data_IF_140337077217
#
_entry.id   IF_140337077217
#
_cell.length_a   1.000
_cell.length_b   1.000
_cell.length_c   1.000
_cell.angle_alpha   90.00
_cell.angle_beta   90.00
_cell.angle_gamma   90.00
#
_symmetry.space_group_name_H-M   'P 1'
#
loop_
_entity.id
_entity.type
_entity.pdbx_description
1 polymer ?
#
# COMPACT_ATOMS: atom_id res chain seq x y z
N UNK A 1 -14.95 -12.78 -21.11
CA UNK A 1 -14.35 -13.71 -20.80
C UNK A 1 -13.78 -13.12 -19.61
N UNK A 2 -12.89 -14.09 -19.07
CA UNK A 2 -12.24 -13.97 -17.49
C UNK A 2 -10.95 -13.66 -17.67
N UNK A 3 -10.16 -12.84 -17.35
CA UNK A 3 -8.86 -12.55 -16.69
C UNK A 3 -8.08 -13.51 -15.93
N UNK A 4 -6.87 -13.43 -15.74
CA UNK A 4 -6.59 -14.52 -14.46
C UNK A 4 -6.78 -14.40 -13.38
N UNK A 5 -6.89 -12.61 -12.76
CA UNK A 5 -7.85 -12.48 -11.45
C UNK A 5 -8.88 -12.73 -11.32
N UNK A 6 -10.04 -12.32 -13.00
CA UNK A 6 -11.78 -12.84 -12.15
C UNK A 6 -11.54 -14.59 -12.31
N UNK A 7 -10.67 -15.46 -12.90
CA UNK A 7 -10.75 -16.92 -12.91
C UNK A 7 -10.29 -16.77 -11.12
N UNK A 8 -9.50 -16.61 -10.49
CA UNK A 8 -9.27 -17.05 -9.14
C UNK A 8 -10.11 -16.33 -8.16
N UNK A 9 -10.91 -15.82 -8.91
CA UNK A 9 -12.01 -14.31 -8.15
C UNK A 9 -13.15 -15.92 -8.07
N UNK A 10 -13.20 -16.54 -9.52
CA UNK A 10 -14.38 -17.32 -9.29
C UNK A 10 -14.27 -18.65 -8.57
N UNK A 11 -13.09 -19.11 -8.40
CA UNK A 11 -12.58 -20.37 -7.83
C UNK A 11 -12.13 -20.10 -6.21
N UNK A 12 -11.93 -18.93 -5.66
CA UNK A 12 -11.77 -18.45 -4.23
C UNK A 12 -12.94 -17.99 -3.67
N UNK A 13 -14.20 -18.39 -4.09
CA UNK A 13 -15.36 -17.27 -3.29
C UNK A 13 -15.31 -15.72 -2.90
N UNK A 14 -13.85 -15.19 -3.34
CA UNK A 14 -14.06 -14.29 -2.78
C UNK A 14 -13.78 -13.49 -4.19
N UNK A 15 -14.05 -11.92 -3.57
CA UNK A 15 -13.73 -10.96 -4.89
C UNK A 15 -12.53 -10.96 -5.32
N UNK A 16 -11.98 -11.21 -6.51
CA UNK A 16 -10.48 -11.41 -7.55
C UNK A 16 -10.04 -9.90 -6.90
N UNK A 17 -8.55 -10.16 -6.49
CA UNK A 17 -7.74 -8.61 -6.74
C UNK A 17 -6.66 -9.15 -7.10
N UNK A 18 -5.78 -8.06 -7.61
CA UNK A 18 -4.44 -8.78 -8.37
C UNK A 18 -3.44 -8.90 -7.72
N UNK A 19 -3.62 -8.33 -5.61
CA UNK A 19 -2.67 -9.25 -4.81
C UNK A 19 -2.86 -10.62 -4.46
N UNK A 20 -3.87 -11.29 -4.95
CA UNK A 20 -4.27 -12.68 -4.61
C UNK A 20 -3.34 -13.74 -5.75
N UNK A 21 -3.11 -13.01 -7.13
CA UNK A 21 -2.58 -14.06 -7.80
C UNK A 21 -0.45 -13.36 -7.76
N UNK A 22 -0.12 -12.45 -6.48
CA UNK A 22 1.11 -12.09 -6.26
C UNK A 22 1.65 -13.27 -5.36
N UNK A 23 0.53 -14.49 -4.95
CA UNK A 23 1.45 -15.46 -4.06
C UNK A 23 0.39 -17.22 -3.92
N UNK A 24 -0.05 -17.77 -3.29
CA UNK A 24 -0.78 -19.00 -3.32
C UNK A 24 -1.97 -19.33 -4.61
N UNK A 25 -2.34 -18.06 -4.81
CA UNK A 25 -3.26 -18.31 -5.67
C UNK A 25 -2.68 -18.86 -6.78
N UNK A 26 -1.72 -18.89 -7.48
CA UNK A 26 -0.76 -19.03 -8.90
C UNK A 26 -0.41 -20.46 -8.44
N UNK A 27 -0.78 -21.22 -7.54
CA UNK A 27 -0.82 -22.67 -7.73
C UNK A 27 -2.05 -23.58 -8.03
N UNK A 28 -2.96 -22.76 -7.71
CA UNK A 28 -4.29 -23.18 -8.16
C UNK A 28 -4.87 -22.80 -9.34
N UNK A 29 -3.76 -22.31 -10.44
CA UNK A 29 -4.36 -22.12 -12.15
C UNK A 29 -3.71 -23.35 -12.36
N UNK A 30 -4.26 -23.70 -13.20
CA UNK A 30 -3.99 -24.82 -14.48
C UNK A 30 -3.90 -23.93 -15.85
N UNK A 31 -3.24 -25.44 -16.61
CA UNK A 31 -2.92 -24.95 -18.53
C UNK A 31 -3.98 -24.33 -18.91
N UNK A 32 -5.63 -25.12 -18.84
CA UNK A 32 -6.76 -24.51 -19.18
C UNK A 32 -6.77 -23.02 -19.10
N UNK A 33 -6.55 -22.33 -17.33
CA UNK A 33 -6.66 -21.08 -17.32
C UNK A 33 -5.78 -20.06 -18.15
N UNK A 34 -4.67 -20.24 -18.39
CA UNK A 34 -3.51 -19.52 -18.58
C UNK A 34 -4.07 -19.76 -19.65
N UNK A 35 -4.55 -20.19 -20.59
CA UNK A 35 -4.98 -20.74 -22.50
C UNK A 35 -6.38 -19.83 -22.34
N UNK A 36 -6.96 -19.83 -21.43
CA UNK A 36 -8.74 -18.63 -21.47
C UNK A 36 -7.92 -17.17 -21.24
N UNK A 37 -7.08 -17.28 -20.18
CA UNK A 37 -6.87 -15.84 -19.99
C UNK A 37 -5.75 -14.90 -21.20
N UNK A 38 -5.04 -16.08 -21.96
CA UNK A 38 -4.00 -15.52 -23.09
C UNK A 38 -5.22 -15.27 -24.01
N UNK A 39 -6.56 -16.36 -24.09
CA UNK A 39 -7.19 -15.84 -25.42
C UNK A 39 -8.22 -14.52 -24.89
N UNK A 40 -8.19 -14.16 -23.84
CA UNK A 40 -9.41 -12.47 -23.70
C UNK A 40 -8.13 -11.66 -23.53
N UNK A 41 -7.09 -11.88 -23.26
CA UNK A 41 -6.10 -10.47 -23.81
C UNK A 41 -5.89 -10.58 -25.16
N UNK A 42 -5.70 -11.52 -25.94
CA UNK A 42 -5.61 -11.50 -27.13
C UNK A 42 -7.12 -10.55 -27.89
N UNK A 43 -7.80 -11.17 -27.68
CA UNK A 43 -9.24 -10.27 -27.76
C UNK A 43 -9.54 -8.82 -27.63
N UNK A 44 -8.77 -8.52 -26.27
CA UNK A 44 -8.97 -7.30 -26.04
C UNK A 44 -8.08 -6.37 -26.35
N UNK A 45 -7.01 -6.74 -26.90
CA UNK A 45 -5.57 -6.28 -27.76
C UNK A 45 -6.03 -5.95 -28.68
N UNK A 46 -7.34 -6.91 -29.65
CA UNK A 46 -7.46 -6.37 -31.02
C UNK A 46 -8.31 -5.09 -31.00
N UNK A 47 -8.88 -4.86 -29.76
CA UNK A 47 -9.63 -3.52 -29.42
C UNK A 47 -8.23 -2.27 -29.53
N UNK A 48 -7.66 -2.21 -29.68
CA UNK A 48 -6.20 -1.29 -29.11
C UNK A 48 -6.01 -0.93 -31.23
N UNK A 49 -5.95 -0.14 -31.31
CA UNK A 49 -5.91 0.54 -32.63
C UNK A 49 -4.54 -0.36 -33.71
N UNK A 50 -4.18 -0.72 -34.76
CA UNK A 50 -3.43 -2.08 -35.31
C UNK A 50 -2.18 -0.77 -35.14
N UNK A 51 -2.08 0.66 -35.48
CA UNK A 51 -1.14 1.14 -35.53
C UNK A 51 0.06 1.31 -34.03
N UNK A 52 -1.16 1.24 -33.00
CA UNK A 52 0.10 1.14 -31.95
C UNK A 52 0.27 -0.28 -31.44
N UNK A 53 -0.24 -1.26 -31.44
CA UNK A 53 -0.57 -2.24 -30.68
C UNK A 53 1.21 -2.83 -30.83
N UNK A 54 2.27 -3.15 -31.35
CA UNK A 54 3.47 -3.21 -31.52
C UNK A 54 3.96 -2.24 -30.23
N UNK A 55 3.65 -0.50 -30.22
CA UNK A 55 4.34 0.01 -29.19
C UNK A 55 3.91 0.02 -27.86
N UNK A 56 2.22 -0.70 -28.04
CA UNK A 56 1.82 -0.84 -26.74
C UNK A 56 2.58 -2.31 -25.93
N UNK A 57 2.72 -3.19 -27.12
CA UNK A 57 2.75 -4.75 -25.86
C UNK A 57 4.64 -3.95 -25.74
N UNK A 58 4.91 -3.04 -26.91
CA UNK A 58 6.66 -3.05 -25.83
C UNK A 58 6.35 -2.20 -24.61
N UNK A 59 5.81 -1.30 -24.07
CA UNK A 59 5.85 -0.46 -23.45
C UNK A 59 5.10 -1.43 -21.73
N UNK A 60 3.93 -2.57 -22.18
CA UNK A 60 3.94 -3.31 -21.18
C UNK A 60 4.60 -4.32 -21.02
N UNK A 61 5.85 -4.72 -21.92
CA UNK A 61 6.77 -5.49 -21.66
C UNK A 61 7.83 -4.67 -20.81
N UNK A 62 8.03 -3.40 -21.33
CA UNK A 62 9.07 -2.39 -20.44
C UNK A 62 8.76 -2.16 -18.97
N UNK A 63 7.29 -1.77 -18.73
CA UNK A 63 6.45 -1.86 -17.30
C UNK A 63 6.66 -2.83 -16.33
N UNK A 64 6.74 -4.65 -17.26
CA UNK A 64 6.90 -5.60 -16.45
C UNK A 64 8.22 -5.26 -15.93
N UNK A 65 9.17 -5.78 -16.69
CA UNK A 65 10.58 -5.90 -16.84
C UNK A 65 10.98 -4.70 -15.85
N UNK A 66 10.73 -3.26 -15.75
CA UNK A 66 11.11 -2.15 -14.49
C UNK A 66 10.07 -2.72 -12.78
N UNK A 67 9.06 -3.06 -13.14
CA UNK A 67 8.31 -3.64 -11.84
C UNK A 67 9.06 -4.73 -11.42
N UNK A 68 9.65 -5.52 -12.34
CA UNK A 68 10.00 -7.04 -11.76
C UNK A 68 11.50 -6.24 -11.07
N UNK A 69 12.25 -5.41 -11.61
CA UNK A 69 13.60 -5.22 -11.64
C UNK A 69 13.59 -4.19 -10.42
N UNK A 70 11.97 -3.80 -9.74
CA UNK A 70 11.93 -2.93 -8.83
C UNK A 70 11.36 -3.68 -7.52
N UNK A 71 10.92 -4.33 -7.37
CA UNK A 71 10.51 -5.30 -6.45
C UNK A 71 11.99 -6.47 -6.01
N UNK A 72 12.37 -6.56 -7.00
CA UNK A 72 13.63 -7.67 -6.44
C UNK A 72 14.33 -6.52 -5.88
N UNK A 73 15.06 -5.61 -6.22
CA UNK A 73 15.31 -4.59 -5.49
C UNK A 73 15.13 -4.08 -3.56
N UNK A 74 13.67 -3.42 -3.84
CA UNK A 74 12.87 -3.38 -2.69
C UNK A 74 12.36 -3.88 -1.88
N UNK A 75 11.55 -5.06 -2.19
CA UNK A 75 10.75 -6.18 -1.64
C UNK A 75 11.60 -6.79 -0.48
N UNK A 76 12.91 -6.68 -0.31
CA UNK A 76 13.34 -8.05 0.51
C UNK A 76 13.25 -8.00 1.87
N UNK A 77 13.05 -6.32 2.61
CA UNK A 77 12.49 -6.61 3.86
C UNK A 77 12.15 -5.02 4.03
N UNK A 78 11.79 -4.72 5.74
CA UNK A 78 10.93 -3.32 5.95
C UNK A 78 12.00 -2.03 5.13
N UNK A 79 13.07 -2.33 5.44
CA UNK A 79 14.45 -1.19 5.34
C UNK A 79 14.47 -0.50 3.85
N UNK A 80 14.54 -1.80 3.19
CA UNK A 80 14.89 -1.97 1.54
C UNK A 80 13.01 -1.58 0.75
N UNK A 81 12.30 -1.84 1.46
CA UNK A 81 11.01 -1.57 1.43
C UNK A 81 11.07 0.33 1.14
N UNK A 82 11.34 1.06 2.53
CA UNK A 82 11.21 2.24 2.68
C UNK A 82 12.07 3.11 1.68
N UNK A 83 13.10 2.51 1.58
CA UNK A 83 14.05 3.29 0.48
C UNK A 83 13.12 3.04 -0.93
N UNK A 84 12.53 2.00 -1.21
CA UNK A 84 11.54 1.71 -2.17
C UNK A 84 10.41 2.98 -2.27
N UNK A 85 9.74 3.20 -1.52
CA UNK A 85 9.22 4.08 -1.47
C UNK A 85 9.74 5.83 -1.66
N UNK A 86 10.70 6.05 -0.80
CA UNK A 86 11.67 7.17 -1.35
C UNK A 86 12.21 6.91 -2.68
N UNK A 87 12.35 5.99 -2.89
CA UNK A 87 12.98 6.31 -4.62
C UNK A 87 11.90 6.53 -5.62
N UNK A 88 10.61 5.95 -5.10
CA UNK A 88 9.34 6.54 -5.80
C UNK A 88 8.76 7.50 -5.56
N UNK A 89 8.74 8.27 -4.32
CA UNK A 89 8.52 9.70 -3.88
C UNK A 89 9.41 10.48 -4.75
N UNK A 90 10.38 10.30 -4.86
CA UNK A 90 11.45 11.03 -5.60
C UNK A 90 11.01 11.09 -7.30
N UNK A 91 10.59 10.19 -7.66
CA UNK A 91 9.85 9.91 -9.29
C UNK A 91 8.61 10.63 -9.34
N UNK A 92 7.59 10.69 -8.13
CA UNK A 92 6.73 11.28 -8.07
C UNK A 92 6.61 13.26 -7.63
N UNK A 93 8.30 12.79 -7.57
CA UNK A 93 8.12 14.82 -6.89
C UNK A 93 8.15 15.00 -6.03
N UNK A 94 7.71 14.29 -5.36
CA UNK A 94 6.77 13.90 -3.83
C UNK A 94 4.85 14.58 -3.94
N UNK A 95 4.75 14.65 -5.31
CA UNK A 95 3.00 15.12 -5.18
C UNK A 95 2.29 14.22 -5.19
N UNK A 96 2.35 12.87 -4.87
CA UNK A 96 1.45 11.97 -4.63
C UNK A 96 1.67 11.57 -3.23
N UNK A 97 1.01 11.72 -2.34
CA UNK A 97 1.62 11.69 -0.93
C UNK A 97 1.42 10.17 -0.62
N UNK A 98 1.03 9.03 -1.06
CA UNK A 98 1.04 7.57 -0.57
C UNK A 98 1.82 6.94 -0.21
N UNK A 99 3.01 7.10 -0.89
CA UNK A 99 4.56 7.26 -0.46
C UNK A 99 4.87 7.15 1.04
N UNK A 100 4.45 8.53 0.67
CA UNK A 100 5.01 9.15 2.20
C UNK A 100 4.10 8.55 3.28
N UNK A 101 2.87 8.11 3.53
CA UNK A 101 1.86 7.81 4.37
C UNK A 101 2.66 6.30 4.27
N UNK A 102 3.01 5.57 3.56
CA UNK A 102 3.56 4.04 3.79
C UNK A 102 4.58 4.22 4.59
N UNK A 103 5.22 4.82 4.02
CA UNK A 103 7.05 4.95 4.44
C UNK A 103 6.61 5.41 6.12
N UNK A 104 5.36 6.20 6.80
CA UNK A 104 5.19 6.91 7.89
C UNK A 104 4.69 5.50 8.46
N UNK A 105 3.84 4.89 8.31
CA UNK A 105 3.32 3.46 8.62
C UNK A 105 4.40 2.87 8.66
N UNK A 106 5.31 2.57 7.63
CA UNK A 106 6.77 1.27 8.47
C UNK A 106 7.24 2.06 9.19
N UNK A 107 7.77 3.39 9.49
CA UNK A 107 8.38 4.18 10.54
C UNK A 107 7.83 3.54 11.79
N UNK A 108 6.41 3.47 12.13
CA UNK A 108 5.56 3.39 13.28
C UNK A 108 5.83 1.95 13.46
N UNK A 109 5.95 0.99 12.37
CA UNK A 109 5.98 -0.38 13.00
C UNK A 109 7.55 -0.81 13.41
N UNK A 110 8.25 -0.22 12.66
CA UNK A 110 9.76 -0.31 12.90
C UNK A 110 10.09 0.42 14.65
N UNK A 111 9.15 1.35 14.97
CA UNK A 111 9.48 2.21 16.53
C UNK A 111 8.73 1.10 17.39
N UNK A 112 7.36 0.06 17.09
CA UNK A 112 7.10 -0.36 17.86
C UNK A 112 7.95 -1.68 18.20
N UNK A 113 8.58 -2.07 16.90
CA UNK A 113 9.58 -3.24 17.19
C UNK A 113 11.00 -2.96 17.78
N UNK A 114 11.28 -1.39 17.50
CA UNK A 114 12.61 -1.42 18.29
C UNK A 114 11.93 -0.95 19.93
N UNK A 115 11.12 -0.78 20.58
CA UNK A 115 10.49 -0.36 22.50
C UNK A 115 10.62 -2.15 22.58
N UNK A 116 9.52 -2.66 21.58
CA UNK A 116 9.10 -3.97 22.24
C UNK A 116 10.87 -4.66 22.26
N UNK A 117 12.37 -4.44 21.73
CA UNK A 117 12.82 -5.24 22.09
C UNK A 117 14.21 -4.45 23.08
N UNK A 118 13.76 -3.09 23.21
CA UNK A 118 14.52 -2.69 24.23
C UNK A 118 13.78 -2.57 25.18
N UNK A 119 12.62 -3.17 25.74
CA UNK A 119 11.83 -3.77 27.09
C UNK A 119 11.99 -5.03 26.85
N UNK A 120 12.32 -5.61 25.69
CA UNK A 120 12.93 -7.43 26.09
C UNK A 120 14.69 -7.38 26.60
N UNK A 121 15.18 -6.82 26.66
CA UNK A 121 16.48 -6.60 27.37
C UNK A 121 16.28 -6.55 28.71
N UNK A 122 15.75 -5.28 28.94
CA UNK A 122 15.09 -5.55 30.20
C UNK A 122 14.06 -6.98 30.81
N UNK A 123 13.54 -7.33 29.91
CA UNK A 123 12.79 -8.59 29.78
C UNK A 123 13.21 -10.08 30.50
N UNK A 124 14.80 -10.28 30.30
CA UNK A 124 15.19 -11.15 30.78
C UNK A 124 14.51 -11.64 32.22
N UNK A 125 14.52 -10.49 33.30
CA UNK A 125 13.97 -10.75 34.37
C UNK A 125 12.20 -11.09 34.37
N UNK A 126 11.91 -10.79 33.05
CA UNK A 126 9.91 -10.58 33.05
C UNK A 126 9.88 -12.22 32.47
N UNK A 127 10.72 -12.55 31.49
CA UNK A 127 10.47 -14.05 30.96
C UNK A 127 10.46 -15.35 31.67
N UNK A 128 11.07 -15.24 32.79
CA UNK A 128 10.73 -16.67 34.02
C UNK A 128 9.25 -16.53 34.80
N UNK A 129 7.77 -15.44 34.23
CA UNK A 129 6.53 -15.38 34.62
C UNK A 129 5.75 -15.43 33.26
N UNK A 130 5.35 -16.78 32.53
CA UNK A 130 3.93 -16.84 32.90
C UNK A 130 3.19 -16.28 31.28
N UNK A 131 4.17 -15.58 30.64
CA UNK A 131 3.86 -14.55 29.14
C UNK A 131 4.42 -15.41 27.32
N UNK A 132 4.22 -16.48 27.72
CA UNK A 132 4.78 -17.18 26.25
C UNK A 132 3.55 -17.46 25.53
N UNK A 133 2.39 -17.01 26.10
CA UNK A 133 1.21 -16.78 25.16
C UNK A 133 1.19 -15.39 24.29
N UNK A 134 2.19 -14.29 25.03
CA UNK A 134 1.29 -12.99 24.75
C UNK A 134 3.01 -12.52 23.28
N UNK A 135 4.10 -13.69 23.77
CA UNK A 135 5.14 -13.27 22.96
C UNK A 135 4.41 -14.25 21.42
N UNK A 136 3.64 -15.40 21.52
CA UNK A 136 2.85 -15.70 20.39
C UNK A 136 2.15 -15.20 19.47
N UNK A 137 1.58 -14.01 20.52
CA UNK A 137 0.17 -13.26 19.91
C UNK A 137 1.51 -11.65 19.00
N UNK A 138 2.14 -11.48 19.55
CA UNK A 138 3.43 -10.22 19.16
C UNK A 138 3.65 -11.37 18.05
N UNK A 139 4.49 -11.94 17.92
CA UNK A 139 5.13 -12.76 16.84
C UNK A 139 4.17 -13.01 15.45
N UNK A 140 2.60 -13.81 15.63
CA UNK A 140 1.75 -13.93 14.64
C UNK A 140 1.33 -12.52 13.99
N UNK A 141 1.44 -11.24 14.77
CA UNK A 141 1.11 -9.85 14.23
C UNK A 141 2.33 -9.56 13.72
N UNK A 142 3.54 -9.54 14.11
CA UNK A 142 4.74 -9.03 13.54
C UNK A 142 4.34 -9.37 12.03
N UNK A 143 4.67 -10.93 11.97
CA UNK A 143 4.21 -12.08 10.77
C UNK A 143 3.24 -11.01 9.51
N UNK A 144 2.37 -11.07 10.52
CA UNK A 144 1.02 -10.60 9.32
C UNK A 144 1.38 -9.48 8.77
N UNK A 145 1.52 -8.45 9.60
CA UNK A 145 2.41 -6.63 9.69
C UNK A 145 3.61 -6.77 8.26
N UNK A 146 4.27 -8.04 8.19
CA UNK A 146 5.58 -8.03 7.75
C UNK A 146 5.09 -8.56 6.02
N UNK A 147 4.15 -9.76 6.08
CA UNK A 147 3.58 -10.35 4.86
C UNK A 147 2.66 -8.93 4.55
N UNK A 148 1.94 -8.80 4.53
CA UNK A 148 0.85 -7.30 4.09
C UNK A 148 1.85 -6.28 3.80
N UNK A 149 2.54 -5.78 4.50
CA UNK A 149 3.70 -4.57 3.73
C UNK A 149 4.01 -5.41 2.75
N UNK A 150 4.42 -6.68 2.45
CA UNK A 150 4.94 -7.20 1.41
C UNK A 150 4.12 -7.59 0.37
N UNK A 151 3.00 -7.75 0.51
CA UNK A 151 1.61 -7.69 -0.70
C UNK A 151 1.85 -6.32 -0.92
N UNK A 152 1.57 -5.85 -0.05
CA UNK A 152 1.15 -4.12 -0.48
C UNK A 152 1.81 -3.56 -1.28
N UNK A 153 3.29 -3.48 -0.86
CA UNK A 153 4.72 -2.96 -1.78
C UNK A 153 4.46 -3.73 -3.21
N UNK A 154 4.26 -5.07 -3.74
CA UNK A 154 4.25 -5.64 -4.85
C UNK A 154 3.15 -5.83 -5.21
N UNK A 155 1.75 -4.94 -4.76
CA UNK A 155 0.57 -4.87 -5.82
C UNK A 155 0.88 -3.40 -6.29
N UNK A 156 1.08 -2.37 -5.19
CA UNK A 156 0.91 -1.18 -5.21
C UNK A 156 1.96 -0.12 -5.94
N UNK A 157 2.93 -0.10 -5.75
CA UNK A 157 4.69 -0.19 -7.01
C UNK A 157 4.35 -0.02 -8.07
N UNK A 158 3.97 -1.11 -9.02
CA UNK A 158 3.87 -1.74 -10.29
C UNK A 158 2.32 -0.73 -10.89
N UNK A 159 1.34 -0.37 -9.77
CA UNK A 159 0.11 0.07 -10.35
C UNK A 159 0.79 1.68 -10.54
N UNK A 160 1.51 2.01 -9.66
CA UNK A 160 2.23 3.56 -9.74
C UNK A 160 3.24 3.52 -10.56
N UNK A 161 3.77 2.40 -11.20
CA UNK A 161 5.04 2.83 -11.92
C UNK A 161 4.31 3.01 -13.82
N UNK A 162 3.04 2.03 -13.47
CA UNK A 162 2.10 2.12 -14.55
C UNK A 162 1.83 3.48 -15.12
N UNK A 163 1.18 4.08 -13.86
CA UNK A 163 0.71 5.29 -14.11
C UNK A 163 1.94 6.57 -14.39
N UNK A 164 3.15 6.33 -13.79
CA UNK A 164 4.21 7.13 -13.99
C UNK A 164 4.42 7.08 -15.60
N UNK A 165 4.35 5.99 -16.10
CA UNK A 165 4.94 6.06 -17.52
C UNK A 165 3.94 6.40 -18.56
N UNK A 166 2.36 6.42 -18.52
CA UNK A 166 1.14 6.88 -18.73
C UNK A 166 1.30 8.20 -18.98
N UNK A 167 1.74 9.24 -18.02
CA UNK A 167 1.59 10.76 -17.45
C UNK A 167 2.76 11.22 -18.32
N UNK A 168 4.03 9.87 -18.55
CA UNK A 168 5.18 10.09 -19.03
C UNK A 168 4.98 10.40 -20.74
N UNK A 169 4.16 9.68 -20.93
CA UNK A 169 3.80 9.15 -22.38
C UNK A 169 3.40 10.22 -22.63
N UNK A 170 2.40 11.07 -21.80
CA UNK A 170 1.35 12.56 -22.48
C UNK A 170 2.20 13.13 -22.62
N UNK A 171 3.29 13.35 -21.77
CA UNK A 171 3.98 14.61 -21.74
C UNK A 171 5.14 14.53 -23.09
N UNK A 172 5.53 13.31 -23.57
CA UNK A 172 6.12 13.24 -24.43
C UNK A 172 5.46 13.50 -25.89
N UNK A 173 3.99 13.60 -26.02
CA UNK A 173 3.08 14.01 -26.77
C UNK A 173 2.83 12.62 -27.63
N UNK A 174 2.81 11.91 -26.62
CA UNK A 174 2.57 10.65 -27.31
C UNK A 174 0.96 9.42 -26.73
N UNK A 175 0.14 10.66 -26.35
CA UNK A 175 -1.76 10.90 -25.80
C UNK A 175 -2.10 9.90 -26.26
N UNK A 176 -2.46 9.25 -27.51
CA UNK A 176 -2.79 8.02 -27.65
C UNK A 176 -2.68 6.42 -27.34
N UNK A 177 -1.30 6.42 -27.48
CA UNK A 177 -0.45 5.39 -26.59
C UNK A 177 -0.76 5.19 -25.02
N UNK A 178 -0.75 6.13 -24.39
CA UNK A 178 -0.63 6.69 -23.00
C UNK A 178 -2.31 6.50 -22.70
N UNK A 179 -3.52 6.67 -23.71
CA UNK A 179 -5.28 6.16 -23.46
C UNK A 179 -4.85 4.99 -23.52
N UNK A 180 -4.01 4.03 -24.77
CA UNK A 180 -4.48 2.69 -25.10
C UNK A 180 -3.51 2.29 -24.29
N UNK A 181 -3.08 2.61 -23.56
CA UNK A 181 -2.29 1.76 -22.55
C UNK A 181 -3.14 2.04 -21.15
N UNK A 182 -3.89 2.74 -20.61
CA UNK A 182 -5.62 3.17 -19.91
C UNK A 182 -6.51 2.35 -20.19
N UNK A 183 -7.24 2.42 -21.20
CA UNK A 183 -8.22 1.63 -22.06
C UNK A 183 -8.06 0.19 -22.05
N UNK A 184 -6.70 -0.16 -22.81
CA UNK A 184 -6.29 -1.75 -23.37
C UNK A 184 -6.27 -2.48 -22.25
N UNK A 185 -6.14 -3.88 -22.84
CA UNK A 185 -6.12 -5.13 -21.75
C UNK A 185 -4.98 -4.89 -21.21
N UNK A 186 -5.23 -5.24 -19.32
CA UNK A 186 -4.29 -4.87 -18.70
C UNK A 186 -3.43 -6.32 -18.73
N UNK A 187 -2.24 -5.77 -18.05
CA UNK A 187 -0.98 -6.64 -17.44
C UNK A 187 -1.91 -8.08 -16.39
N UNK A 188 -1.13 -9.25 -17.26
CA UNK A 188 -1.74 -10.39 -16.04
C UNK A 188 -2.21 -10.18 -14.27
N UNK A 189 -1.27 -9.54 -14.05
CA UNK A 189 -1.13 -8.99 -12.21
C UNK A 189 -2.39 -8.20 -11.80
N UNK A 190 -2.97 -7.29 -12.66
CA UNK A 190 -4.01 -6.00 -12.35
C UNK A 190 -5.08 -6.24 -12.48
N UNK A 191 -6.42 -5.96 -11.61
CA UNK A 191 -7.43 -6.00 -11.58
C UNK A 191 -7.83 -4.63 -12.25
N UNK A 192 -9.17 -4.38 -12.63
CA UNK A 192 -9.84 -3.28 -12.79
C UNK A 192 -9.67 -2.21 -11.72
N UNK A 193 -9.28 -2.35 -9.90
CA UNK A 193 -9.26 -1.48 -9.48
C UNK A 193 -7.99 -0.90 -9.84
N UNK A 194 -6.89 -1.57 -9.84
CA UNK A 194 -5.56 -0.88 -10.50
C UNK A 194 -5.92 0.07 -11.68
N UNK A 195 -6.26 -0.62 -12.42
CA UNK A 195 -6.88 0.43 -13.57
C UNK A 195 -7.54 1.74 -13.12
N UNK A 196 -8.46 1.88 -12.25
CA UNK A 196 -8.94 3.30 -11.98
C UNK A 196 -8.11 4.12 -11.54
N UNK A 197 -7.29 3.09 -10.49
CA UNK A 197 -6.05 3.46 -9.96
C UNK A 197 -5.20 4.27 -10.85
N UNK A 198 -4.63 3.56 -11.78
CA UNK A 198 -3.94 4.38 -12.97
C UNK A 198 -4.15 5.50 -13.16
N UNK A 199 -5.46 5.62 -13.61
CA UNK A 199 -6.85 6.55 -14.50
C UNK A 199 -6.61 7.50 -13.52
N UNK A 200 -6.95 7.79 -12.36
CA UNK A 200 -7.17 8.47 -11.31
C UNK A 200 -5.23 9.43 -10.89
N UNK A 201 -4.72 8.40 -10.93
CA UNK A 201 -3.16 9.04 -10.80
C UNK A 201 -2.58 9.62 -11.74
N UNK A 202 -2.81 9.18 -13.05
CA UNK A 202 -2.98 9.91 -14.35
C UNK A 202 -3.29 11.66 -14.71
N UNK A 203 -4.59 11.38 -14.40
CA UNK A 203 -5.37 12.54 -14.30
C UNK A 203 -5.07 13.47 -12.92
N UNK A 204 -5.03 13.10 -11.64
CA UNK A 204 -4.38 13.82 -10.89
C UNK A 204 -3.63 14.37 -10.80
N UNK A 205 -2.07 14.27 -11.76
CA UNK A 205 -0.85 14.04 -11.86
C UNK A 205 -0.83 15.23 -13.00
N UNK A 206 -1.62 15.23 -13.52
CA UNK A 206 -1.76 16.45 -15.04
C UNK A 206 -2.82 18.07 -14.53
N UNK A 207 -3.10 17.48 -13.07
CA UNK A 207 -3.91 19.38 -12.39
C UNK A 207 -2.29 19.71 -12.66
N UNK A 208 -2.79 21.09 -13.34
CA UNK A 208 -2.21 22.33 -13.07
C UNK A 208 -1.36 22.93 -11.80
N UNK A 209 -2.66 23.24 -11.30
CA UNK A 209 -3.12 23.85 -10.15
C UNK A 209 -2.30 22.73 -8.85
N UNK A 210 -1.43 23.69 -8.01
CA UNK A 210 -0.36 22.86 -7.01
C UNK A 210 -1.44 22.45 -5.67
N UNK A 211 -2.26 23.40 -5.32
CA UNK A 211 -3.58 22.84 -3.85
C UNK A 211 -4.59 22.09 -4.63
N UNK A 212 -4.86 21.91 -5.62
CA UNK A 212 -5.55 20.99 -6.32
C UNK A 212 -5.51 19.92 -6.41
N UNK A 213 -3.99 20.00 -7.63
CA UNK A 213 -3.31 18.51 -7.54
C UNK A 213 -3.07 17.88 -6.53
N UNK A 214 -2.82 18.47 -5.25
CA UNK A 214 -2.27 17.93 -3.91
C UNK A 214 -3.88 17.44 -3.40
N UNK A 215 -4.94 18.48 -3.57
CA UNK A 215 -6.20 17.49 -2.75
C UNK A 215 -6.67 16.69 -3.43
N UNK A 216 -6.55 16.17 -4.84
CA UNK A 216 -7.26 15.43 -5.72
C UNK A 216 -6.21 14.34 -5.32
N UNK A 217 -4.68 14.21 -5.18
CA UNK A 217 -3.72 13.11 -5.05
C UNK A 217 -4.05 12.78 -3.51
N UNK A 218 -4.25 13.84 -2.61
CA UNK A 218 -4.96 12.93 -1.26
C UNK A 218 -5.94 12.00 -1.26
N UNK A 219 -7.08 13.16 -2.00
CA UNK A 219 -8.19 12.15 -1.97
C UNK A 219 -8.23 10.66 -2.29
N UNK A 220 -7.12 10.70 -3.41
CA UNK A 220 -6.64 9.37 -4.24
C UNK A 220 -5.88 8.43 -3.18
N UNK A 221 -4.93 8.79 -2.70
CA UNK A 221 -4.40 8.27 -1.04
C UNK A 221 -5.41 7.76 -0.61
N UNK A 222 -6.28 7.99 0.06
CA UNK A 222 -7.19 7.42 1.08
C UNK A 222 -8.54 6.48 0.06
N UNK A 223 -8.40 6.36 -1.26
CA UNK A 223 -8.74 5.02 -1.90
C UNK A 223 -7.87 4.49 -2.16
N UNK A 224 -6.39 4.53 -2.25
CA UNK A 224 -5.16 3.49 -2.58
C UNK A 224 -5.18 2.47 -1.32
N UNK A 225 -5.18 3.43 -0.16
CA UNK A 225 -5.36 2.96 1.22
C UNK A 225 -6.68 1.57 1.88
N UNK A 226 -7.53 2.31 0.85
CA UNK A 226 -8.27 1.14 1.07
C UNK A 226 -8.21 -0.26 0.68
N UNK A 227 -7.73 -0.05 -0.63
CA UNK A 227 -7.35 -1.41 -1.39
C UNK A 227 -6.14 -1.83 -0.46
N UNK A 228 -5.03 -1.20 0.26
CA UNK A 228 -4.02 -1.64 1.20
C UNK A 228 -4.96 -2.60 2.13
N UNK A 229 -6.00 -1.75 2.78
CA UNK A 229 -6.56 -2.64 3.75
C UNK A 229 -7.47 -4.06 3.55
N UNK A 230 -7.75 -4.08 2.06
CA UNK A 230 -7.97 -5.09 1.42
C UNK A 230 -7.28 -6.27 1.13
N UNK A 231 -6.01 -5.89 0.96
CA UNK A 231 -4.94 -7.09 1.24
C UNK A 231 -4.86 -7.29 2.78
N UNK A 232 -4.49 -6.49 3.79
CA UNK A 232 -4.29 -7.15 5.00
C UNK A 232 -6.05 -7.76 5.34
N UNK A 233 -6.85 -7.66 5.18
CA UNK A 233 -8.27 -8.30 5.39
C UNK A 233 -7.92 -9.95 4.39
N UNK A 234 -7.57 -9.86 3.51
CA UNK A 234 -6.81 -10.84 3.00
C UNK A 234 -5.94 -11.82 3.82
N UNK A 235 -4.79 -11.44 3.84
CA UNK A 235 -3.82 -11.83 5.13
C UNK A 235 -4.42 -12.06 6.51
N UNK A 236 -5.54 -11.36 7.04
CA UNK A 236 -6.20 -12.54 8.09
C UNK A 236 -6.58 -12.93 8.04
N UNK A 237 -7.07 -13.76 6.80
CA UNK A 237 -8.45 -14.62 6.27
C UNK A 237 -9.55 -14.33 6.56
N UNK A 238 -9.71 -12.71 6.62
CA UNK A 238 -11.34 -12.10 6.89
C UNK A 238 -11.51 -12.35 5.40
N UNK A 239 -13.12 -12.81 5.18
CA UNK A 239 -14.52 -12.80 4.12
C UNK A 239 -14.92 -11.50 4.42
N UNK A 240 -14.94 -10.50 3.33
CA UNK A 240 -15.23 -9.17 3.38
C UNK A 240 -16.82 -9.43 3.28
N UNK A 241 -17.26 -10.56 2.90
CA UNK A 241 -18.95 -10.70 2.23
C UNK A 241 -19.41 -11.48 3.71
N UNK A 242 -18.91 -11.76 4.17
CA UNK A 242 -20.24 -12.38 5.54
C UNK A 242 -20.24 -11.04 6.44
N UNK A 243 -21.56 -10.96 6.69
CA UNK A 243 -21.96 -10.44 8.01
C UNK A 243 -20.83 -10.25 9.13
N UNK A 244 -20.19 -9.15 9.32
CA UNK A 244 -18.90 -9.58 10.93
C UNK A 244 -20.18 -9.38 12.04
N UNK A 245 -20.10 -10.36 12.53
CA UNK A 245 -20.30 -10.51 13.90
C UNK A 245 -19.53 -10.53 15.22
N UNK A 246 -18.94 -9.66 15.91
CA UNK A 246 -18.34 -9.34 16.67
C UNK A 246 -18.15 -10.69 17.62
N UNK A 247 -16.46 -10.67 17.96
CA UNK A 247 -16.59 -11.41 18.41
C UNK A 247 -16.96 -11.49 20.33
N UNK A 248 -18.44 -12.17 20.90
CA UNK A 248 -18.76 -11.89 22.06
C UNK A 248 -17.70 -12.45 23.44
N UNK A 249 -18.09 -12.10 24.68
CA UNK A 249 -17.47 -12.22 25.52
C UNK A 249 -15.87 -11.77 25.40
N UNK A 250 -15.63 -12.04 27.28
CA UNK A 250 -14.07 -11.48 27.62
C UNK A 250 -12.87 -11.64 26.82
N UNK A 251 -12.87 -12.55 25.55
CA UNK A 251 -11.45 -12.75 24.64
C UNK A 251 -11.82 -11.88 23.71
N UNK A 252 -12.92 -11.05 23.16
CA UNK A 252 -12.73 -9.74 22.57
C UNK A 252 -12.87 -8.29 23.47
N UNK A 253 -13.08 -8.40 24.32
CA UNK A 253 -12.74 -7.85 25.41
C UNK A 253 -11.23 -6.62 25.68
N UNK A 254 -10.40 -8.16 26.19
CA UNK A 254 -8.72 -8.25 25.99
C UNK A 254 -8.19 -8.01 24.79
N UNK A 255 -8.86 -8.19 23.72
CA UNK A 255 -8.05 -7.82 22.38
C UNK A 255 -8.55 -6.48 22.39
N UNK A 256 -8.65 -5.89 23.03
CA UNK A 256 -9.80 -4.62 21.82
C UNK A 256 -8.89 -3.45 21.90
N UNK A 257 -7.46 -3.31 20.80
CA UNK A 257 -7.14 -2.21 20.54
C UNK A 257 -7.83 -0.44 20.92
N UNK A 258 -7.31 0.24 21.80
CA UNK A 258 -7.92 1.31 21.89
C UNK A 258 -7.23 2.55 21.68
N UNK A 259 -5.92 2.37 20.67
CA UNK A 259 -5.32 3.34 20.30
C UNK A 259 -4.27 3.32 19.57
N UNK A 260 -3.49 3.45 18.78
CA UNK A 260 -2.91 3.27 18.02
C UNK A 260 -1.79 4.77 17.49
N UNK A 261 -0.52 4.23 17.87
CA UNK A 261 0.52 5.36 17.48
C UNK A 261 0.48 5.58 15.90
N UNK A 262 0.58 6.98 16.17
CA UNK A 262 0.13 7.43 14.64
C UNK A 262 0.74 8.75 14.22
N UNK A 263 1.29 8.99 12.64
CA UNK A 263 1.51 10.46 12.66
C UNK A 263 0.98 11.76 12.70
N UNK A 264 1.46 12.52 13.35
CA UNK A 264 0.86 13.77 12.97
C UNK A 264 2.16 14.64 13.40
N UNK A 265 1.29 15.97 12.77
CA UNK A 265 2.33 17.08 13.04
C UNK A 265 2.16 17.80 13.92
N UNK A 266 3.37 18.07 14.89
CA UNK A 266 3.08 18.90 16.43
C UNK A 266 4.23 20.02 16.72
N UNK A 267 3.67 20.67 17.18
CA UNK A 267 5.01 21.89 17.36
C UNK A 267 3.94 23.72 16.87
N UNK A 268 4.92 24.37 17.12
CA UNK A 268 4.33 25.79 16.21
C UNK A 268 4.99 26.51 15.22
N UNK A 269 4.06 26.87 15.00
CA UNK A 269 4.97 27.49 13.54
C UNK A 269 6.06 27.85 13.93
N UNK A 270 7.33 27.32 12.88
CA UNK A 270 8.09 27.50 12.53
C UNK A 270 9.82 26.29 13.33
N UNK A 271 8.60 25.36 13.79
CA UNK A 271 8.86 24.73 14.93
C UNK A 271 8.48 22.80 14.49
N UNK A 272 7.26 22.92 13.08
CA UNK A 272 6.44 21.97 13.38
C UNK A 272 7.60 20.50 12.71
N UNK A 273 7.03 19.57 13.76
CA UNK A 273 7.79 18.07 13.02
C UNK A 273 6.76 17.06 12.98
N UNK A 274 7.10 16.14 12.42
CA UNK A 274 6.52 15.17 12.80
C UNK A 274 6.49 14.00 13.88
N UNK A 275 5.62 13.89 15.12
CA UNK A 275 5.70 12.57 16.10
C UNK A 275 4.88 12.03 15.47
N UNK A 276 4.90 10.64 16.58
CA UNK A 276 4.55 9.57 16.60
C UNK A 276 3.47 9.29 17.82
N UNK A 277 2.49 10.23 18.10
CA UNK A 277 1.30 10.31 19.30
C UNK A 277 0.30 9.29 19.28
N UNK A 278 -0.44 9.28 20.37
CA UNK A 278 -1.45 8.29 20.58
C UNK A 278 -2.25 8.61 19.94
N UNK A 279 -3.32 8.08 18.58
CA UNK A 279 -4.75 8.38 18.35
C UNK A 279 -5.64 7.25 18.88
N UNK A 280 -6.47 7.40 19.31
CA UNK A 280 -7.54 6.71 19.85
C UNK A 280 -8.92 6.22 19.18
N UNK A 281 -8.48 5.30 19.20
CA UNK A 281 -9.91 4.04 18.24
C UNK A 281 -11.24 4.59 18.93
N UNK A 282 -12.32 4.37 18.01
CA UNK A 282 -13.74 4.44 18.49
C UNK A 282 -13.86 3.16 18.93
N UNK A 283 -14.88 3.59 20.13
CA UNK A 283 -15.32 2.39 21.09
C UNK A 283 -15.28 0.71 21.02
N UNK A 284 -16.35 0.93 19.53
CA UNK A 284 -16.19 -0.23 18.50
C UNK A 284 -15.81 -0.57 17.44
N UNK A 285 -14.23 -0.14 17.19
CA UNK A 285 -13.39 -0.44 16.46
C UNK A 285 -13.33 -2.02 16.75
N UNK A 286 -13.18 -2.53 15.52
CA UNK A 286 -12.37 -3.79 14.92
C UNK A 286 -11.30 -3.64 13.92
N UNK A 287 -10.63 -4.51 14.68
CA UNK A 287 -9.17 -4.97 13.53
C UNK A 287 -9.62 -6.23 12.53
N UNK A 288 -10.97 -6.87 12.79
CA UNK A 288 -11.07 -7.44 11.51
C UNK A 288 -12.16 -6.73 11.12
N UNK A 289 -13.30 -6.02 11.25
CA UNK A 289 -13.76 -4.97 10.09
C UNK A 289 -12.81 -4.09 9.19
N UNK A 290 -13.42 -4.36 8.30
CA UNK A 290 -12.36 -3.40 6.93
C UNK A 290 -12.82 -2.43 7.33
N UNK A 291 -14.08 -1.94 6.91
CA UNK A 291 -14.94 -0.26 6.81
C UNK A 291 -14.42 0.31 8.19
N UNK A 292 -14.53 -0.26 8.99
CA UNK A 292 -14.30 0.29 10.62
C UNK A 292 -12.52 0.34 10.72
N UNK A 293 -11.58 -0.28 9.78
CA UNK A 293 -10.38 -0.05 9.48
C UNK A 293 -9.79 0.68 8.38
N UNK A 294 -10.47 1.07 7.35
CA UNK A 294 -10.45 1.73 6.36
C UNK A 294 -10.51 3.44 7.12
N UNK A 295 -11.78 3.80 7.87
CA UNK A 295 -11.72 5.05 8.17
C UNK A 295 -11.00 5.31 9.51
N UNK A 296 -10.58 4.38 10.70
CA UNK A 296 -10.12 4.55 11.74
C UNK A 296 -8.88 5.15 11.74
N UNK A 297 -7.95 4.19 10.42
CA UNK A 297 -6.21 4.57 9.97
C UNK A 297 -6.47 4.92 8.93
N UNK A 298 -7.48 5.35 7.84
CA UNK A 298 -7.55 6.70 7.16
C UNK A 298 -7.23 7.63 8.11
N UNK A 299 -8.38 7.83 9.15
CA UNK A 299 -8.40 8.88 9.85
C UNK A 299 -6.72 9.42 10.48
N UNK A 300 -6.16 7.98 11.20
CA UNK A 300 -5.33 8.34 12.20
C UNK A 300 -3.68 8.25 11.03
N UNK A 301 -3.68 7.89 9.76
CA UNK A 301 -2.22 7.91 9.28
C UNK A 301 -2.18 8.34 7.66
N UNK A 302 -3.37 8.41 7.00
CA UNK A 302 -3.86 9.44 5.95
C UNK A 302 -4.05 11.12 6.36
N UNK A 303 -4.76 10.74 6.77
CA UNK A 303 -5.90 12.52 6.62
C UNK A 303 -5.08 13.09 8.16
N UNK A 304 -4.40 12.76 8.84
CA UNK A 304 -3.31 13.52 9.72
C UNK A 304 -2.18 14.06 9.46
N UNK A 305 -2.06 13.65 7.89
CA UNK A 305 -0.54 14.05 7.06
C UNK A 305 -0.84 14.71 6.23
N UNK A 306 -2.18 14.40 5.45
CA UNK A 306 -2.96 14.94 4.11
C UNK A 306 -3.89 15.51 3.84
N UNK A 307 -4.12 15.76 5.47
CA UNK A 307 -5.30 17.09 5.74
C UNK A 307 -5.25 18.53 5.14
N UNK A 308 -3.78 18.93 5.02
CA UNK A 308 -3.36 20.16 4.66
C UNK A 308 -1.79 19.77 3.90
N UNK A 309 -1.80 21.11 2.87
CA UNK A 309 -0.51 20.99 2.05
C UNK A 309 0.52 20.97 3.11
N UNK A 310 1.07 21.79 4.28
CA UNK A 310 1.94 22.33 4.76
C UNK A 310 2.05 21.37 5.56
N UNK A 311 1.31 20.69 6.13
CA UNK A 311 1.40 19.05 7.01
C UNK A 311 2.13 18.13 6.33
N UNK A 312 1.66 18.06 4.99
CA UNK A 312 2.36 17.26 4.41
C UNK A 312 3.64 17.72 3.71
N UNK A 313 3.75 18.63 3.48
CA UNK A 313 5.36 19.14 3.22
C UNK A 313 6.20 19.48 4.45
N UNK A 314 5.95 19.52 5.63
CA UNK A 314 6.31 18.83 7.28
C UNK A 314 6.97 17.36 7.23
N UNK A 315 5.95 16.06 6.75
CA UNK A 315 6.10 14.77 6.68
C UNK A 315 6.83 15.02 5.73
N UNK A 316 7.33 15.29 4.27
CA UNK A 316 8.10 15.52 3.41
C UNK A 316 9.91 15.85 4.11
N UNK A 317 9.66 16.78 4.89
CA UNK A 317 10.79 17.17 5.57
C UNK A 317 11.33 15.90 6.50
N UNK A 318 10.70 15.83 7.44
CA UNK A 318 10.62 14.79 8.32
C UNK A 318 11.11 13.88 7.44
N UNK A 319 10.65 12.87 6.28
CA UNK A 319 11.55 12.16 5.37
C UNK A 319 12.98 12.20 5.07
N UNK A 320 13.17 13.22 4.88
CA UNK A 320 14.54 13.87 3.37
C UNK A 320 15.18 13.74 4.91
N UNK A 321 15.14 14.75 6.25
CA UNK A 321 15.91 14.34 7.09
C UNK A 321 16.35 12.73 7.64
N UNK A 322 15.41 12.02 7.18
CA UNK A 322 15.59 10.65 8.28
C UNK A 322 16.48 9.99 6.83
N UNK A 323 16.18 9.99 5.75
CA UNK A 323 16.60 9.05 4.81
C UNK A 323 17.33 9.77 3.72
N UNK A 324 17.74 10.98 3.40
CA UNK A 324 18.26 11.41 2.00
C UNK A 324 19.68 11.20 2.36
N UNK A 325 20.56 10.31 3.64
CA UNK A 325 21.37 10.17 3.84
C UNK A 325 22.16 8.57 3.50
N UNK A 326 21.17 7.47 3.03
CA UNK A 326 21.55 6.41 2.49
C UNK A 326 21.42 5.76 2.76
N UNK A 327 21.39 6.10 4.76
CA UNK A 327 20.84 5.00 5.80
C UNK A 327 19.99 5.65 6.59
N UNK A 328 18.87 4.64 6.92
CA UNK A 328 18.18 4.99 7.89
C UNK A 328 18.61 5.55 9.05
N UNK A 329 18.97 6.92 9.41
CA UNK A 329 19.03 6.96 10.76
C UNK A 329 18.32 5.90 11.97
N UNK A 330 19.17 5.54 12.85
CA UNK A 330 18.27 4.92 14.01
C UNK A 330 17.13 6.21 14.61
N UNK A 331 16.29 5.75 15.01
CA UNK A 331 15.37 6.59 15.29
C UNK A 331 15.93 7.55 16.45
N UNK A 332 15.92 8.61 16.18
CA UNK A 332 16.31 9.45 17.19
C UNK A 332 15.52 9.48 18.35
N UNK A 333 16.31 8.82 19.50
CA UNK A 333 15.82 8.57 20.75
C UNK A 333 14.60 9.82 21.17
N UNK A 334 13.67 9.69 21.34
CA UNK A 334 12.47 9.90 22.11
C UNK A 334 12.78 9.45 23.28
N UNK A 335 13.55 10.08 24.44
CA UNK A 335 13.49 9.75 26.08
C UNK A 335 13.35 11.51 26.03
N UNK A 336 12.21 11.72 26.37
CA UNK A 336 11.24 12.27 27.83
C UNK A 336 9.99 12.30 27.30
#
# INVERSE_FOLDING_TARGET
>A
MASLTDILGKRSERPPASFQLAGEGLSTLTGADLQAAASDYRERLALVPTSLRSDFETEQRRLADQSAQWLARYNRNLYSRLTGYWELGKLLRFDYPWPVVAMLGICQVLGGMWRARAYGLLGVAASRLRYSRLEKLADATDDILRRTNRAIFHDSVPTVLYALRCRQLETEGRIELARALEDGPLPPLFDEDSRQLIRALVRGLSVVDQRERFRTLAQLTMRHFDREQAVFSHQMGVDRRKHYQPRKGWVGLMTRIKAVPAPRVVGRAGERHIAFESFALPPDFDMRNHDSRVAAFGAAYVQSVTGNIDDYLVAIDYLHQRFAGGEPAPALGYIR
#
